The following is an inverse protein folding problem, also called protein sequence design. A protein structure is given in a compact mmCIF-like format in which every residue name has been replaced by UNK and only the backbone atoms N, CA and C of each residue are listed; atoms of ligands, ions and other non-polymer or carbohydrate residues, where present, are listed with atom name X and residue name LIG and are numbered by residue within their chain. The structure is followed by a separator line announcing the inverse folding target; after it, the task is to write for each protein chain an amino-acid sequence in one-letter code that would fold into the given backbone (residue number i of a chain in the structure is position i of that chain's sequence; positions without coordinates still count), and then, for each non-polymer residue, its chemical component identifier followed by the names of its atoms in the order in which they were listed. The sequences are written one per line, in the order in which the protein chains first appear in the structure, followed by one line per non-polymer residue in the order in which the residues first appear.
data_IF_907046529035
#
_entry.id   IF_907046529035
#
_cell.length_a   1.000
_cell.length_b   1.000
_cell.length_c   1.000
_cell.angle_alpha   90.00
_cell.angle_beta   90.00
_cell.angle_gamma   90.00
#
_symmetry.space_group_name_H-M   'P 1'
#
loop_
_entity.id
_entity.type
_entity.pdbx_description
1 polymer ?
#
# COMPACT_ATOMS: atom_id res chain seq x y z
N UNK A 1 -25.03 -0.83 5.10
CA UNK A 1 -24.62 -0.17 4.09
C UNK A 1 -23.04 -0.55 4.49
N UNK A 2 -22.22 -1.12 3.56
CA UNK A 2 -21.44 -1.55 3.39
C UNK A 2 -20.12 -0.94 2.75
N UNK A 3 -18.79 -0.28 3.37
CA UNK A 3 -18.12 0.67 3.24
C UNK A 3 -16.91 -0.35 2.12
N UNK A 4 -15.63 0.00 1.88
CA UNK A 4 -15.14 -0.25 0.49
C UNK A 4 -14.41 -1.47 1.45
N UNK A 5 -14.23 -2.17 0.35
CA UNK A 5 -13.35 -3.30 1.19
C UNK A 5 -11.69 -3.30 0.66
N UNK A 6 -10.43 -3.06 1.54
CA UNK A 6 -9.27 -3.23 1.00
C UNK A 6 -8.34 -4.46 1.27
N UNK A 7 -7.33 -4.27 0.55
CA UNK A 7 -6.48 -5.75 0.86
C UNK A 7 -5.34 -4.92 1.28
N UNK A 8 -4.30 -5.07 1.26
CA UNK A 8 -3.17 -4.57 1.81
C UNK A 8 -1.62 -5.50 1.86
N UNK A 9 -0.93 -5.23 0.68
CA UNK A 9 -0.08 -5.87 0.12
C UNK A 9 1.43 -5.09 0.46
N UNK A 10 2.13 -6.00 1.14
CA UNK A 10 3.45 -5.16 1.80
C UNK A 10 5.16 -5.78 1.40
N UNK A 11 6.10 -5.47 1.31
CA UNK A 11 7.10 -6.27 1.00
C UNK A 11 7.60 -5.37 2.15
N UNK A 12 8.40 -6.47 3.64
CA UNK A 12 9.00 -6.05 4.64
C UNK A 12 10.42 -6.70 4.80
N UNK A 13 11.20 -6.12 5.19
CA UNK A 13 12.70 -6.68 5.85
C UNK A 13 12.58 -6.65 7.31
N UNK A 14 12.68 -5.91 7.26
CA UNK A 14 12.86 -5.26 9.34
C UNK A 14 11.48 -5.31 9.92
N UNK A 15 10.55 -5.69 9.06
CA UNK A 15 8.93 -5.60 10.00
C UNK A 15 8.38 -3.85 10.04
N UNK A 16 8.53 -3.19 9.79
CA UNK A 16 8.06 -1.42 9.76
C UNK A 16 7.22 -1.43 8.81
N UNK A 17 7.31 -1.82 7.14
CA UNK A 17 6.53 -1.89 6.21
C UNK A 17 5.23 -2.91 7.13
N UNK A 18 5.56 -3.94 7.16
CA UNK A 18 4.38 -5.12 7.82
C UNK A 18 3.62 -4.12 9.19
N UNK A 19 4.17 -3.56 9.93
CA UNK A 19 3.63 -2.91 11.31
C UNK A 19 2.81 -1.75 10.30
N UNK A 20 3.69 -0.81 9.29
CA UNK A 20 2.73 0.38 8.77
C UNK A 20 1.05 -0.56 8.12
N UNK A 21 1.80 -1.46 6.96
CA UNK A 21 0.20 -2.45 6.80
C UNK A 21 -0.79 -2.49 7.93
N UNK A 22 -0.37 -3.43 8.90
CA UNK A 22 -1.29 -3.71 9.98
C UNK A 22 -2.20 -2.32 10.94
N UNK A 23 -1.44 -1.34 10.86
CA UNK A 23 -1.49 0.01 11.15
C UNK A 23 -2.56 0.71 10.29
N UNK A 24 -2.78 0.63 9.31
CA UNK A 24 -3.54 1.35 7.94
C UNK A 24 -4.46 0.04 8.09
N UNK A 25 -4.52 -0.70 7.92
CA UNK A 25 -5.72 -1.95 7.97
C UNK A 25 -6.57 -1.36 9.31
N UNK A 26 -6.08 -1.56 10.63
CA UNK A 26 -6.56 -0.99 12.02
C UNK A 26 -7.13 -0.07 11.47
N UNK A 27 -6.75 1.63 10.76
CA UNK A 27 -7.12 2.78 10.98
C UNK A 27 -8.71 2.73 9.94
N UNK A 28 -8.74 2.45 8.82
CA UNK A 28 -9.32 1.86 7.73
C UNK A 28 -10.72 0.77 8.19
N UNK A 29 -10.38 0.10 8.70
CA UNK A 29 -11.72 -0.33 9.77
C UNK A 29 -12.23 0.95 10.76
N UNK A 30 -11.62 1.28 11.63
CA UNK A 30 -12.23 2.26 12.20
C UNK A 30 -13.05 3.32 11.19
N UNK A 31 -13.03 3.21 10.30
CA UNK A 31 -13.68 4.22 9.12
C UNK A 31 -14.50 3.65 8.73
N UNK A 32 -14.84 2.30 9.10
CA UNK A 32 -16.06 1.59 8.61
C UNK A 32 -15.61 0.80 7.28
N UNK A 33 -14.24 0.89 7.00
CA UNK A 33 -14.16 -0.21 5.60
C UNK A 33 -13.56 -1.62 6.72
N UNK A 34 -13.71 -2.81 5.40
CA UNK A 34 -13.41 -3.95 5.57
C UNK A 34 -12.30 -4.03 4.89
N UNK A 35 -11.53 -5.37 5.52
CA UNK A 35 -10.34 -5.40 5.10
C UNK A 35 -10.53 -7.22 5.06
N UNK A 36 -9.72 -7.33 3.69
CA UNK A 36 -10.27 -8.62 2.90
C UNK A 36 -8.38 -9.19 3.66
N UNK A 37 -7.55 -9.05 3.53
CA UNK A 37 -6.15 -9.49 3.51
C UNK A 37 -5.13 -8.47 3.92
N UNK A 38 -3.90 -8.71 4.92
CA UNK A 38 -2.69 -8.18 4.90
C UNK A 38 -1.61 -9.07 5.05
N UNK A 39 -1.28 -8.94 3.42
CA UNK A 39 -0.27 -10.00 3.78
C UNK A 39 1.06 -9.71 2.41
N UNK A 40 2.16 -10.54 3.01
CA UNK A 40 3.34 -9.90 2.10
C UNK A 40 3.24 -10.43 0.88
N UNK A 41 4.14 -9.60 0.23
CA UNK A 41 3.93 -9.74 -1.23
C UNK A 41 4.54 -11.34 -2.17
N UNK A 42 5.80 -11.84 -1.30
CA UNK A 42 5.84 -13.10 -1.16
C UNK A 42 4.79 -14.32 -1.11
N UNK A 43 3.86 -13.59 -0.83
CA UNK A 43 2.51 -14.89 0.35
C UNK A 43 1.35 -14.19 -0.37
N UNK A 44 0.56 -14.28 -1.19
CA UNK A 44 -0.63 -13.53 -1.65
C UNK A 44 -1.59 -14.12 -1.53
N UNK A 45 -2.45 -13.83 -0.91
CA UNK A 45 -3.74 -14.85 -0.38
C UNK A 45 -5.22 -14.15 -1.90
N UNK A 46 -4.80 -14.66 -2.99
CA UNK A 46 -5.52 -14.68 -3.83
C UNK A 46 -7.19 -14.11 -3.71
N UNK A 47 -7.78 -14.60 -3.16
CA UNK A 47 -9.34 -14.21 -2.61
C UNK A 47 -8.95 -13.06 -2.06
N UNK A 48 -8.42 -12.83 -1.20
CA UNK A 48 -8.74 -11.63 -0.68
C UNK A 48 -8.10 -10.42 -1.59
N UNK A 49 -7.64 -10.59 -2.50
CA UNK A 49 -7.27 -9.19 -3.24
C UNK A 49 -8.81 -9.73 -4.30
N UNK A 50 -8.82 -10.41 -5.09
CA UNK A 50 -9.96 -10.54 -5.65
C UNK A 50 -11.14 -9.83 -4.83
N UNK A 51 -11.54 -9.95 -3.74
CA UNK A 51 -12.25 -9.14 -2.81
C UNK A 51 -12.78 -8.06 -2.60
N UNK A 52 -11.48 -7.46 -2.83
CA UNK A 52 -10.71 -6.09 -2.54
C UNK A 52 -11.35 -5.30 -3.29
N UNK A 53 -12.27 -3.95 -3.29
CA UNK A 53 -12.39 -2.83 -4.24
C UNK A 53 -11.36 -1.87 -4.22
N UNK A 54 -10.12 -1.78 -3.58
CA UNK A 54 -8.98 -0.95 -3.06
C UNK A 54 -7.44 -1.85 -2.99
N UNK A 55 -6.81 -1.84 -3.33
CA UNK A 55 -5.39 -2.65 -3.27
C UNK A 55 -4.62 -1.66 -2.66
N UNK A 56 -4.06 -1.98 -1.85
CA UNK A 56 -2.98 -0.86 -0.64
C UNK A 56 -1.98 -1.55 -0.76
N UNK A 57 -0.60 -1.18 -2.09
CA UNK A 57 0.53 -2.17 -1.86
C UNK A 57 1.96 -1.11 -1.12
N UNK A 58 2.55 -1.60 -0.48
CA UNK A 58 3.68 -1.04 0.47
C UNK A 58 5.16 -1.50 -0.03
N UNK A 59 5.94 -0.93 0.31
CA UNK A 59 7.31 -1.19 0.32
C UNK A 59 8.32 -0.40 1.39
N UNK A 60 9.31 -0.74 1.83
CA UNK A 60 10.52 -0.09 2.23
C UNK A 60 11.34 0.76 0.77
N UNK A 61 12.02 2.01 1.40
CA UNK A 61 13.04 2.37 0.88
C UNK A 61 14.38 2.08 1.04
N UNK A 62 14.70 1.25 -0.50
CA UNK A 62 15.76 0.45 -0.92
C UNK A 62 17.01 1.86 -1.00
N UNK A 63 18.55 1.41 -0.67
CA UNK A 63 19.40 2.13 -1.63
C UNK A 63 20.09 3.39 -0.43
N UNK A 64 20.11 3.55 0.60
CA UNK A 64 20.01 4.73 1.71
C UNK A 64 21.35 5.56 1.72
N UNK A 65 22.66 4.91 1.33
CA UNK A 65 23.01 5.54 1.12
C UNK A 65 23.77 5.83 -0.26
N UNK A 66 23.15 5.25 -1.68
CA UNK A 66 23.73 4.56 -2.62
C UNK A 66 22.43 6.04 -3.39
N UNK A 67 23.43 5.79 -4.56
CA UNK A 67 22.77 6.67 -5.74
C UNK A 67 21.11 5.79 -6.27
N UNK A 68 20.04 6.67 -5.51
CA UNK A 68 18.74 6.31 -6.25
C UNK A 68 18.07 5.52 -4.97
N UNK A 69 17.17 5.96 -4.02
CA UNK A 69 16.46 5.25 -3.22
C UNK A 69 15.74 4.55 -4.56
N UNK A 70 15.33 3.47 -4.14
CA UNK A 70 14.20 2.63 -4.95
C UNK A 70 12.85 1.61 -3.68
N UNK A 71 12.22 1.25 -4.61
CA UNK A 71 11.03 0.43 -3.59
C UNK A 71 11.98 -1.29 -3.61
N UNK A 72 11.76 -2.18 -2.33
CA UNK A 72 12.27 -3.06 -2.91
C UNK A 72 11.36 -4.05 -2.82
N UNK A 73 11.00 -5.26 -3.63
CA UNK A 73 10.10 -6.00 -3.97
C UNK A 73 9.37 -5.80 -5.32
N UNK A 74 9.85 -4.61 -6.55
CA UNK A 74 9.13 -3.76 -7.11
C UNK A 74 8.95 -5.05 -8.19
N UNK A 75 9.99 -5.84 -8.18
CA UNK A 75 9.96 -7.19 -9.14
C UNK A 75 8.82 -7.86 -8.93
N UNK A 76 8.19 -7.78 -7.73
CA UNK A 76 7.07 -9.32 -6.90
C UNK A 76 6.28 -8.30 -7.58
N UNK A 77 6.04 -7.13 -7.71
CA UNK A 77 4.70 -6.21 -7.99
C UNK A 77 4.62 -6.70 -9.58
N UNK A 78 5.05 -6.93 -10.26
CA UNK A 78 4.88 -7.30 -11.71
C UNK A 78 4.43 -8.52 -12.12
N UNK A 79 4.79 -9.23 -11.03
CA UNK A 79 4.04 -10.53 -10.81
C UNK A 79 2.39 -10.15 -10.44
N UNK A 80 2.09 -9.62 -9.76
CA UNK A 80 0.57 -9.54 -9.38
C UNK A 80 -0.37 -9.89 -10.27
N UNK A 81 -1.48 -9.91 -9.95
CA UNK A 81 -2.67 -10.67 -10.90
C UNK A 81 -3.03 -9.26 -11.60
N UNK A 82 -3.99 -9.85 -12.48
CA UNK A 82 -4.53 -8.44 -13.01
C UNK A 82 -5.30 -7.62 -11.94
N UNK A 83 -5.27 -6.26 -11.89
CA UNK A 83 -5.88 -5.55 -10.82
C UNK A 83 -7.38 -4.18 -11.98
N UNK A 84 -7.37 -4.79 -13.20
CA UNK A 84 -8.60 -4.42 -13.94
C UNK A 84 -9.55 -3.78 -13.46
N UNK A 85 -9.83 -2.63 -12.98
CA UNK A 85 -11.20 -2.11 -12.25
C UNK A 85 -10.99 -1.74 -11.27
N UNK A 86 -9.83 -2.29 -10.13
CA UNK A 86 -9.44 -1.98 -9.15
C UNK A 86 -8.60 -0.58 -8.84
N UNK A 87 -9.20 0.41 -7.62
CA UNK A 87 -8.16 1.12 -6.98
C UNK A 87 -7.40 0.62 -6.39
N UNK A 88 -6.66 1.67 -6.45
CA UNK A 88 -4.80 1.19 -5.81
C UNK A 88 -4.52 2.34 -5.00
N UNK A 89 -3.82 2.23 -3.69
CA UNK A 89 -3.20 3.36 -3.27
C UNK A 89 -1.62 2.65 -2.78
N UNK A 90 -0.65 3.69 -2.28
CA UNK A 90 0.85 3.35 -2.45
C UNK A 90 1.49 3.60 -1.28
N UNK A 91 2.22 3.05 -0.38
CA UNK A 91 3.08 3.54 0.38
C UNK A 91 4.16 3.20 0.98
N UNK A 92 4.70 4.08 1.20
CA UNK A 92 7.02 3.04 1.54
C UNK A 92 7.09 3.71 2.57
N UNK A 93 8.10 3.07 3.60
CA UNK A 93 8.57 3.36 4.74
C UNK A 93 9.76 3.97 4.48
N UNK A 94 10.34 4.78 5.30
CA UNK A 94 11.54 5.33 5.24
C UNK A 94 12.20 5.71 6.56
N UNK A 95 13.95 6.01 6.24
CA UNK A 95 14.68 6.39 7.48
C UNK A 95 14.60 7.86 7.47
N UNK A 96 15.56 8.06 6.34
CA UNK A 96 15.84 9.48 6.12
C UNK A 96 15.52 10.15 5.10
N UNK A 97 15.30 9.63 3.95
CA UNK A 97 14.77 10.49 2.30
C UNK A 97 13.79 9.40 1.62
N UNK A 98 12.71 9.24 1.73
CA UNK A 98 12.02 8.58 0.38
C UNK A 98 12.19 8.54 -1.44
N UNK A 99 13.16 9.80 -1.71
CA UNK A 99 13.51 9.82 -2.72
C UNK A 99 11.96 9.41 -3.49
N UNK A 100 12.28 8.70 -4.93
CA UNK A 100 11.39 8.69 -6.01
C UNK A 100 10.54 7.49 -5.53
N UNK A 101 10.59 6.73 -4.72
CA UNK A 101 9.97 5.51 -4.22
C UNK A 101 8.50 5.49 -4.57
N UNK A 102 7.61 6.26 -4.38
CA UNK A 102 6.64 5.94 -4.38
C UNK A 102 6.16 6.40 -6.00
N UNK A 103 6.77 7.42 -6.67
CA UNK A 103 6.62 7.51 -8.17
C UNK A 103 7.38 6.19 -9.08
N UNK A 104 8.13 5.23 -8.86
CA UNK A 104 8.43 4.09 -9.06
C UNK A 104 7.25 3.05 -9.11
N UNK A 105 7.06 2.74 -7.61
CA UNK A 105 5.83 1.62 -6.75
C UNK A 105 4.74 2.16 -7.59
N UNK A 106 4.09 3.31 -7.91
CA UNK A 106 2.96 3.69 -8.49
C UNK A 106 3.15 3.50 -10.13
N UNK A 107 4.00 3.69 -10.36
CA UNK A 107 4.03 2.95 -11.81
C UNK A 107 4.00 1.28 -12.47
N UNK A 108 4.80 0.85 -10.91
CA UNK A 108 4.51 -0.52 -11.00
C UNK A 108 3.49 -1.27 -10.93
N UNK A 109 2.58 -0.41 -10.16
CA UNK A 109 0.93 -0.94 -9.28
C UNK A 109 -0.29 -0.70 -10.54
N UNK A 110 0.48 0.34 -11.27
CA UNK A 110 -0.71 1.21 -12.65
C UNK A 110 -0.18 -0.35 -13.87
N UNK A 111 1.14 -0.40 -14.09
CA UNK A 111 1.44 -1.70 -14.80
C UNK A 111 0.68 -3.06 -14.91
N UNK A 112 -0.07 -3.20 -13.60
CA UNK A 112 -0.81 -4.41 -12.90
C UNK A 112 -2.20 -4.37 -13.39
N UNK A 113 -2.80 -2.80 -14.06
CA UNK A 113 -4.11 -2.52 -14.63
C UNK A 113 -4.76 -1.50 -13.53
N UNK A 114 -4.21 -1.49 -11.86
CA UNK A 114 -4.95 -0.25 -10.83
C UNK A 114 -5.05 0.75 -11.69
N UNK A 115 -5.94 1.15 -11.15
CA UNK A 115 -6.05 3.26 -11.19
C UNK A 115 -5.13 3.42 -9.43
N UNK A 116 -4.07 4.36 -9.84
CA UNK A 116 -3.46 4.79 -8.30
C UNK A 116 -4.37 5.90 -8.10
N UNK A 117 -4.54 6.11 -7.12
CA UNK A 117 -5.58 7.83 -6.60
C UNK A 117 -4.82 8.10 -5.49
N UNK A 118 -3.70 7.55 -4.94
CA UNK A 118 -2.70 8.34 -3.94
C UNK A 118 -1.93 7.17 -3.40
N UNK A 119 -0.98 7.81 -2.61
CA UNK A 119 0.34 7.31 -1.81
C UNK A 119 0.97 8.22 -1.08
N UNK A 120 1.58 7.51 0.32
CA UNK A 120 2.28 8.37 1.00
C UNK A 120 3.10 7.56 1.83
N UNK A 121 4.53 8.79 1.80
CA UNK A 121 5.53 8.06 2.30
C UNK A 121 5.49 8.33 4.11
N UNK A 122 5.82 6.95 4.88
CA UNK A 122 5.72 7.08 5.99
C UNK A 122 6.67 7.32 6.88
N UNK A 123 7.01 8.08 7.77
CA UNK A 123 8.93 7.88 8.54
C UNK A 123 8.06 6.81 9.27
N UNK A 124 9.79 6.02 9.61
CA UNK A 124 9.48 4.73 10.24
C UNK A 124 9.16 4.65 11.50
N UNK A 125 9.62 6.20 12.05
CA UNK A 125 9.63 6.40 13.67
C UNK A 125 8.30 7.25 14.09
N UNK A 126 7.53 7.00 12.71
CA UNK A 126 6.16 7.99 12.98
C UNK A 126 4.90 7.25 12.27
N UNK A 127 5.22 5.93 12.84
CA UNK A 127 3.99 5.14 11.60
C UNK A 127 2.43 5.40 12.32
N UNK A 128 2.42 5.78 13.93
CA UNK A 128 0.77 5.76 14.22
C UNK A 128 0.52 6.86 13.59
N UNK A 129 0.92 8.14 13.69
CA UNK A 129 0.38 9.58 13.23
C UNK A 129 0.35 9.20 11.69
N UNK A 130 1.66 8.85 10.78
CA UNK A 130 1.60 8.71 9.48
C UNK A 130 0.50 7.60 9.07
N UNK A 131 0.35 6.70 9.43
CA UNK A 131 -0.27 5.48 9.07
C UNK A 131 -2.15 6.03 9.02
N UNK A 132 -2.42 6.68 10.28
CA UNK A 132 -3.49 7.69 10.60
C UNK A 132 -3.97 8.40 9.15
N UNK A 133 -2.79 9.37 9.12
CA UNK A 133 -2.67 10.11 8.00
C UNK A 133 -3.31 9.41 6.81
N UNK A 134 -2.50 8.46 6.14
CA UNK A 134 -2.59 7.51 5.00
C UNK A 134 -4.12 7.41 5.23
N UNK A 135 -4.64 6.66 5.85
CA UNK A 135 -6.10 6.08 6.25
C UNK A 135 -7.53 7.11 5.82
N UNK A 136 -6.92 7.79 6.82
CA UNK A 136 -7.94 8.84 6.32
C UNK A 136 -8.08 9.62 4.89
N UNK A 137 -6.76 10.30 4.48
CA UNK A 137 -6.59 10.91 3.17
C UNK A 137 -7.05 9.66 2.08
N UNK A 138 -6.80 8.53 2.70
CA UNK A 138 -7.56 7.35 1.25
C UNK A 138 -8.94 7.42 1.18
N UNK A 139 -9.72 7.43 2.58
CA UNK A 139 -11.26 7.09 2.33
C UNK A 139 -11.65 8.73 2.30
N UNK A 140 -11.00 9.74 2.46
CA UNK A 140 -12.00 10.90 1.87
C UNK A 140 -11.67 11.08 0.30
N UNK A 141 -10.63 10.69 -0.27
CA UNK A 141 -10.09 10.47 -1.41
C UNK A 141 -10.44 9.35 -2.89
N UNK A 142 -11.18 8.33 -2.05
CA UNK A 142 -11.77 7.29 -2.93
C UNK A 142 -13.24 7.48 -3.13
N UNK A 143 -13.33 7.32 -4.56
CA UNK A 143 -14.72 7.62 -5.09
C UNK A 143 -16.21 6.71 -4.49
N UNK A 144 -17.29 6.88 -4.45
CA UNK A 144 -17.94 6.06 -3.58
C UNK A 144 -18.64 5.15 -4.89
N UNK A 145 -18.71 3.80 -4.48
CA UNK A 145 -18.89 2.68 -5.30
C UNK A 145 -20.47 2.19 -5.09
N UNK A 146 -21.49 3.08 -5.48
CA UNK A 146 -22.67 2.74 -5.10
C UNK A 146 -23.57 2.06 -6.54
#
# INVERSE_FOLDING_TARGET
MFGMKAAILYSSLTGNTRKAGELIAANLQQEGWGVTTVCPLNQLEMGGIQEADVVVVGTWVHGLFVVGQAPFGLGAIAHLPAMRGKLAATFCTFALNPGKTLDKLDSAVSGVGAEVIGGLALHRAKLPAHTEEFAARLVANTPSRV
#
